data_IF_550284737192
#
_entry.id   IF_550284737192
#
_cell.length_a   1.000
_cell.length_b   1.000
_cell.length_c   1.000
_cell.angle_alpha   90.00
_cell.angle_beta   90.00
_cell.angle_gamma   90.00
#
_symmetry.space_group_name_H-M   'P 1'
#
loop_
_entity.id
_entity.type
_entity.pdbx_description
1 polymer ?
#
# COMPACT_ATOMS: atom_id res chain seq x y z
N UNK A 1 5.08 12.81 -30.41
CA UNK A 1 4.65 11.83 -29.87
C UNK A 1 4.81 11.42 -28.51
N UNK A 2 4.62 12.26 -28.00
CA UNK A 2 4.48 11.84 -26.29
C UNK A 2 4.20 10.84 -25.55
N UNK A 3 4.88 9.45 -25.35
CA UNK A 3 4.56 7.96 -24.87
C UNK A 3 4.78 8.59 -23.74
N UNK A 4 3.20 8.74 -23.09
CA UNK A 4 3.10 8.91 -21.72
C UNK A 4 3.45 6.87 -21.17
N UNK A 5 4.49 6.79 -20.30
CA UNK A 5 4.78 5.94 -19.80
C UNK A 5 4.23 5.31 -18.92
N UNK A 6 2.97 3.92 -18.87
CA UNK A 6 2.69 3.12 -17.85
C UNK A 6 2.54 3.81 -16.67
N UNK A 7 1.12 3.90 -16.09
CA UNK A 7 1.07 4.46 -14.59
C UNK A 7 1.67 3.27 -13.37
N UNK A 8 2.89 3.48 -13.51
CA UNK A 8 4.09 2.72 -12.26
C UNK A 8 4.03 3.16 -11.22
N UNK A 9 2.77 4.15 -10.53
CA UNK A 9 2.43 4.49 -9.23
C UNK A 9 2.61 3.75 -7.61
N UNK A 10 2.98 2.31 -7.99
CA UNK A 10 3.26 1.97 -6.64
C UNK A 10 4.23 2.76 -5.80
N UNK A 11 5.45 3.23 -6.33
CA UNK A 11 6.49 3.76 -6.12
C UNK A 11 6.14 5.09 -5.32
N UNK A 12 5.82 5.75 -6.09
CA UNK A 12 5.62 7.19 -5.63
C UNK A 12 4.95 7.82 -3.86
N UNK A 13 3.69 6.93 -3.86
CA UNK A 13 3.04 7.11 -2.54
C UNK A 13 4.29 6.24 -1.45
N UNK A 14 5.02 5.30 -1.54
CA UNK A 14 5.50 5.03 0.04
C UNK A 14 6.74 6.06 -0.35
N UNK A 15 7.39 6.75 -0.80
CA UNK A 15 8.48 8.15 -1.31
C UNK A 15 8.00 9.10 -0.23
N UNK A 16 6.70 9.36 -0.83
CA UNK A 16 5.76 10.53 -0.10
C UNK A 16 5.22 10.21 0.88
N UNK A 17 4.89 9.02 1.34
CA UNK A 17 4.45 8.40 2.47
C UNK A 17 5.50 8.73 3.76
N UNK A 18 6.78 8.02 3.24
CA UNK A 18 8.08 8.47 4.31
C UNK A 18 8.52 9.84 4.58
N UNK A 19 8.40 10.49 3.47
CA UNK A 19 8.71 12.12 3.14
C UNK A 19 8.15 12.99 4.36
N UNK A 20 6.35 12.53 4.74
CA UNK A 20 5.52 13.04 5.51
C UNK A 20 5.15 12.07 6.18
N UNK A 21 5.64 11.15 6.99
CA UNK A 21 5.38 10.65 8.20
C UNK A 21 4.19 9.75 8.10
N UNK A 22 3.21 10.11 7.10
CA UNK A 22 2.08 9.42 6.73
C UNK A 22 1.75 8.29 6.20
N UNK A 23 0.67 7.43 6.38
CA UNK A 23 0.26 6.47 5.84
C UNK A 23 -1.20 7.07 5.04
N UNK A 24 -0.75 6.69 3.16
CA UNK A 24 -1.49 6.96 2.18
C UNK A 24 -2.27 5.85 1.61
N UNK A 25 -1.68 4.88 1.41
CA UNK A 25 -2.15 3.00 1.23
C UNK A 25 -2.38 2.72 1.99
N UNK A 26 -3.62 2.03 2.57
CA UNK A 26 -4.77 0.98 2.93
C UNK A 26 -3.39 -0.27 3.24
N UNK A 27 -2.58 -0.87 3.57
CA UNK A 27 -1.49 -1.88 4.26
C UNK A 27 -2.56 -2.74 4.43
N UNK A 28 -2.78 -4.01 3.52
CA UNK A 28 -3.63 -5.03 3.69
C UNK A 28 -2.71 -6.46 4.21
N UNK A 29 -3.23 -7.00 5.28
CA UNK A 29 -1.70 -8.28 5.47
C UNK A 29 -3.09 -9.36 6.21
N UNK A 30 -2.48 -10.53 5.82
CA UNK A 30 -3.28 -11.63 6.19
C UNK A 30 -3.01 -12.73 6.69
N UNK A 31 -3.22 -13.44 7.73
CA UNK A 31 -2.60 -14.46 8.36
C UNK A 31 -3.56 -15.68 8.69
N UNK A 32 -3.34 -17.11 8.74
CA UNK A 32 -3.59 -18.05 9.57
C UNK A 32 -3.68 -17.76 11.05
N UNK A 33 -4.26 -18.03 12.26
CA UNK A 33 -4.40 -17.81 13.54
C UNK A 33 -5.20 -19.30 13.60
N UNK A 34 -5.08 -20.18 13.79
CA UNK A 34 -5.44 -21.78 14.43
C UNK A 34 -5.87 -22.08 13.33
N UNK A 35 -7.40 -21.90 13.29
CA UNK A 35 -8.26 -22.89 12.20
C UNK A 35 -9.17 -21.23 11.73
N UNK A 36 -8.68 -20.25 11.62
CA UNK A 36 -9.12 -18.66 11.51
C UNK A 36 -8.44 -17.79 11.01
N UNK A 37 -9.26 -17.19 9.76
CA UNK A 37 -8.44 -16.35 8.39
C UNK A 37 -8.47 -15.41 9.18
N UNK A 38 -7.68 -14.61 9.92
CA UNK A 38 -7.40 -13.62 10.33
C UNK A 38 -7.22 -11.99 8.76
N UNK A 39 -7.54 -11.17 8.84
CA UNK A 39 -7.29 -10.35 8.06
C UNK A 39 -7.40 -8.61 8.55
N UNK A 40 -6.08 -7.86 8.68
CA UNK A 40 -5.18 -6.64 9.42
C UNK A 40 -5.83 -5.74 8.17
N UNK A 41 -6.46 -4.89 8.51
CA UNK A 41 -6.80 -3.68 7.34
C UNK A 41 -6.17 -2.48 8.30
N UNK A 42 -4.85 -2.15 7.90
CA UNK A 42 -4.58 -0.95 8.19
C UNK A 42 -4.50 0.56 7.40
N UNK A 43 -6.15 1.03 8.20
CA UNK A 43 -6.27 2.42 7.09
C UNK A 43 -5.72 3.88 7.95
N UNK A 44 -5.79 4.97 7.25
CA UNK A 44 -5.38 5.83 8.32
C UNK A 44 -6.75 6.58 9.27
#
# INVERSE_FOLDING_TARGET
IRKRGQGTTRTDNTLLERQRGITIQTGITSFQWENTKVNIIDTP
#
